data_IF_242280418168
#
_entry.id   IF_242280418168
#
_cell.length_a   1.000
_cell.length_b   1.000
_cell.length_c   1.000
_cell.angle_alpha   90.00
_cell.angle_beta   90.00
_cell.angle_gamma   90.00
#
_symmetry.space_group_name_H-M   'P 1'
#
loop_
_entity.id
_entity.type
_entity.pdbx_description
1 polymer ?
#
# COMPACT_ATOMS: atom_id res chain seq x y z
N UNK A 1 16.70 -49.62 -35.24
CA UNK A 1 17.30 -49.30 -33.91
C UNK A 1 17.68 -48.27 -33.21
N UNK A 2 18.02 -46.93 -34.40
CA UNK A 2 18.61 -45.76 -33.99
C UNK A 2 17.02 -45.19 -33.65
N UNK A 3 16.31 -45.14 -34.42
CA UNK A 3 15.17 -44.24 -34.49
C UNK A 3 14.08 -44.10 -33.51
N UNK A 4 14.27 -44.83 -32.41
CA UNK A 4 13.58 -45.92 -31.52
C UNK A 4 13.79 -45.13 -30.08
N UNK A 5 14.78 -44.77 -30.16
CA UNK A 5 15.40 -44.08 -29.06
C UNK A 5 15.39 -42.33 -28.99
N UNK A 6 15.26 -41.60 -30.02
CA UNK A 6 14.97 -40.67 -30.00
C UNK A 6 13.55 -39.77 -29.76
N UNK A 7 12.99 -41.09 -30.29
CA UNK A 7 11.42 -40.41 -30.00
C UNK A 7 11.04 -40.61 -28.41
N UNK A 8 11.61 -41.67 -27.87
CA UNK A 8 11.51 -41.89 -26.33
C UNK A 8 12.16 -41.07 -25.46
N UNK A 9 13.12 -40.47 -25.78
CA UNK A 9 14.16 -39.19 -25.10
C UNK A 9 13.28 -37.80 -25.09
N UNK A 10 12.58 -37.30 -26.25
CA UNK A 10 11.12 -36.48 -26.82
C UNK A 10 10.34 -36.57 -26.30
N UNK A 11 9.65 -37.82 -25.70
CA UNK A 11 8.46 -37.63 -24.88
C UNK A 11 8.99 -37.63 -23.44
N UNK A 12 10.15 -38.05 -22.59
CA UNK A 12 10.75 -37.89 -21.74
C UNK A 12 10.93 -36.46 -21.27
N UNK A 13 11.65 -35.59 -22.32
CA UNK A 13 11.76 -33.81 -22.07
C UNK A 13 10.29 -33.28 -22.17
N UNK A 14 9.53 -33.81 -22.48
CA UNK A 14 7.99 -33.08 -22.31
C UNK A 14 7.38 -33.10 -21.27
N UNK A 15 7.56 -34.09 -20.05
CA UNK A 15 6.94 -34.23 -18.75
C UNK A 15 7.91 -33.78 -17.80
N UNK A 16 8.52 -32.68 -17.82
CA UNK A 16 9.36 -32.09 -16.84
C UNK A 16 8.59 -30.62 -16.75
N UNK A 17 7.81 -30.09 -17.39
CA UNK A 17 7.34 -28.94 -17.05
C UNK A 17 6.32 -28.93 -16.49
N UNK A 18 6.04 -29.93 -15.47
CA UNK A 18 4.48 -29.55 -14.50
C UNK A 18 5.16 -28.32 -13.91
N UNK A 19 4.92 -27.38 -14.33
CA UNK A 19 4.62 -25.90 -13.83
C UNK A 19 3.83 -25.93 -12.76
N UNK A 20 4.28 -26.32 -11.07
CA UNK A 20 4.03 -25.89 -10.15
C UNK A 20 3.30 -24.97 -10.03
N UNK A 21 2.27 -24.72 -10.15
CA UNK A 21 1.56 -23.71 -10.27
C UNK A 21 0.70 -23.77 -8.52
N UNK A 22 1.58 -22.81 -7.59
CA UNK A 22 1.36 -23.03 -6.20
C UNK A 22 0.17 -21.77 -6.35
N UNK A 23 -0.95 -22.81 -6.03
CA UNK A 23 -2.51 -21.56 -5.97
C UNK A 23 -2.13 -20.87 -5.00
N UNK A 24 -2.74 -19.34 -5.08
CA UNK A 24 -2.57 -18.36 -4.48
C UNK A 24 -2.92 -18.47 -2.78
N UNK A 25 -2.20 -18.59 -1.77
CA UNK A 25 -2.74 -18.74 -0.51
C UNK A 25 -3.48 -17.51 -0.26
N UNK A 26 -4.71 -17.31 -0.79
CA UNK A 26 -5.65 -16.08 0.34
C UNK A 26 -5.86 -16.17 1.76
N UNK A 27 -6.15 -14.63 1.82
CA UNK A 27 -6.13 -14.62 3.74
C UNK A 27 -7.77 -14.01 3.48
N UNK A 28 -8.13 -13.98 4.76
CA UNK A 28 -9.53 -13.40 4.91
C UNK A 28 -9.71 -12.22 5.71
N UNK A 29 -10.05 -10.98 5.39
CA UNK A 29 -10.20 -9.77 6.38
C UNK A 29 -10.90 -9.93 7.00
N UNK A 30 -10.93 -9.40 8.37
CA UNK A 30 -12.39 -9.72 9.52
C UNK A 30 -12.60 -8.76 9.52
N UNK A 31 -11.39 -7.76 9.36
CA UNK A 31 -11.66 -6.09 9.71
C UNK A 31 -11.31 -5.28 9.55
N UNK A 32 -11.66 -3.71 9.09
CA UNK A 32 -10.71 -3.04 8.79
C UNK A 32 -10.98 -2.05 9.73
N UNK A 33 -9.76 -1.43 10.02
CA UNK A 33 -9.54 -0.35 11.24
C UNK A 33 -9.97 1.25 10.77
N UNK A 34 -9.32 1.77 10.03
CA UNK A 34 -8.98 2.33 9.16
C UNK A 34 -8.60 2.62 7.14
N UNK A 35 -8.43 3.34 6.62
CA UNK A 35 -8.05 2.71 5.43
C UNK A 35 -6.57 1.99 4.95
N UNK A 36 -5.71 2.00 5.68
CA UNK A 36 -4.59 1.62 5.63
C UNK A 36 -4.23 0.03 6.76
N UNK A 37 -5.25 -0.42 7.31
CA UNK A 37 -4.65 -1.27 8.86
C UNK A 37 -5.95 -2.19 8.66
N UNK A 38 -5.58 -3.81 8.37
CA UNK A 38 -6.50 -4.72 8.57
C UNK A 38 -6.42 -5.60 9.59
N UNK A 39 -7.32 -6.09 10.15
CA UNK A 39 -7.16 -7.34 10.75
C UNK A 39 -8.09 -8.80 9.77
N UNK A 40 -7.03 -9.68 10.25
CA UNK A 40 -7.34 -11.08 9.15
C UNK A 40 -8.19 -11.85 10.36
N UNK A 41 -8.68 -12.87 10.10
CA UNK A 41 -9.34 -14.28 10.37
C UNK A 41 -8.18 -14.45 11.38
N UNK A 42 -7.09 -14.94 11.09
CA UNK A 42 -6.45 -15.45 11.73
C UNK A 42 -5.47 -14.65 13.19
N UNK A 43 -5.59 -13.38 13.26
CA UNK A 43 -5.37 -12.56 14.15
C UNK A 43 -4.54 -11.55 13.73
N UNK A 44 -3.71 -11.89 12.64
CA UNK A 44 -2.82 -10.83 12.36
C UNK A 44 -3.23 -9.59 12.02
N UNK A 45 -2.89 -8.09 12.30
CA UNK A 45 -2.94 -6.56 12.19
C UNK A 45 -2.26 -6.49 11.05
N UNK A 46 -2.36 -6.44 10.02
CA UNK A 46 -1.87 -5.98 8.53
C UNK A 46 -1.53 -4.49 8.88
N UNK A 47 -0.73 -3.61 8.16
CA UNK A 47 0.11 -2.56 7.69
C UNK A 47 0.01 -2.43 6.72
N UNK A 48 -0.95 -1.91 5.70
CA UNK A 48 -0.56 -1.50 4.01
C UNK A 48 0.88 -1.19 4.28
N UNK A 49 1.49 -1.39 3.35
CA UNK A 49 2.78 -0.93 2.60
C UNK A 49 2.67 0.50 1.69
N UNK A 50 3.38 1.45 1.66
CA UNK A 50 3.01 2.84 0.33
C UNK A 50 1.79 3.24 0.73
N UNK A 51 1.35 3.73 1.43
CA UNK A 51 0.26 3.91 2.24
C UNK A 51 -0.11 4.99 2.90
N UNK A 52 -0.53 6.25 3.28
CA UNK A 52 -1.42 6.71 4.32
C UNK A 52 -2.46 7.72 4.52
N UNK A 53 -3.50 7.16 5.40
CA UNK A 53 -5.20 7.52 5.28
C UNK A 53 -4.79 8.26 5.70
N UNK A 54 -5.69 8.85 5.54
CA UNK A 54 -6.27 9.96 6.95
C UNK A 54 -6.66 9.33 8.27
N UNK A 55 -6.75 9.40 9.00
CA UNK A 55 -7.00 9.04 10.89
C UNK A 55 -8.75 9.12 10.88
N UNK A 56 -9.25 7.88 11.31
CA UNK A 56 -10.88 7.64 11.66
C UNK A 56 -10.55 8.37 13.02
N UNK A 57 -12.08 8.89 13.86
CA UNK A 57 -11.78 9.39 14.98
C UNK A 57 -12.27 8.01 16.02
N UNK A 58 -11.20 8.03 17.08
CA UNK A 58 -10.93 6.79 18.02
C UNK A 58 -11.07 7.30 18.95
N UNK A 59 -12.30 7.00 20.62
CA UNK A 59 -12.09 7.40 21.57
C UNK A 59 -11.67 9.17 21.94
N UNK A 60 -11.05 9.69 22.18
CA UNK A 60 -10.57 10.88 22.37
C UNK A 60 -9.88 11.72 21.40
N UNK A 61 -9.65 10.97 20.56
CA UNK A 61 -8.89 11.52 19.20
C UNK A 61 -10.28 11.82 18.48
N UNK A 62 -10.27 12.98 17.93
CA UNK A 62 -11.24 13.68 16.89
C UNK A 62 -10.06 12.92 14.97
N UNK A 63 -11.36 12.30 14.42
CA UNK A 63 -11.21 12.05 13.21
C UNK A 63 -10.26 12.99 11.79
N UNK A 64 -9.02 12.90 10.90
CA UNK A 64 -9.13 13.94 10.00
C UNK A 64 -10.55 13.80 9.28
N UNK A 65 -10.27 14.46 8.61
CA UNK A 65 -11.41 14.82 7.27
C UNK A 65 -10.99 13.92 5.81
N UNK A 66 -12.10 13.08 5.96
CA UNK A 66 -11.90 12.12 4.80
C UNK A 66 -11.58 10.44 5.25
N UNK A 67 -11.25 10.32 6.64
CA UNK A 67 -10.52 9.33 7.26
C UNK A 67 -11.78 8.43 7.22
N UNK A 68 -13.26 8.58 7.54
CA UNK A 68 -14.27 7.72 7.02
C UNK A 68 -14.30 6.73 5.60
N UNK A 69 -14.30 8.50 5.02
CA UNK A 69 -14.63 7.82 3.42
C UNK A 69 -13.46 6.82 2.99
N UNK A 70 -12.03 6.90 3.50
CA UNK A 70 -10.77 6.24 3.19
C UNK A 70 -11.48 5.18 3.28
N UNK A 71 -12.06 5.00 4.58
CA UNK A 71 -12.23 3.38 5.39
C UNK A 71 -13.19 2.78 4.66
N UNK A 72 -14.33 3.48 4.11
CA UNK A 72 -15.82 2.88 3.64
C UNK A 72 -15.16 2.89 2.23
N UNK A 73 -14.11 3.28 1.38
CA UNK A 73 -13.54 2.91 0.02
C UNK A 73 -13.01 1.79 0.04
N UNK A 74 -12.27 1.56 1.33
CA UNK A 74 -11.18 -0.13 1.66
C UNK A 74 -12.24 -0.97 1.53
N UNK A 75 -13.11 -0.66 2.30
CA UNK A 75 -14.43 -1.71 2.77
C UNK A 75 -15.00 -2.24 1.67
N UNK A 76 -15.21 -1.34 0.56
CA UNK A 76 -16.37 -0.98 -0.59
C UNK A 76 -15.26 -1.93 -1.80
N UNK A 77 -14.05 -1.68 -1.46
CA UNK A 77 -12.99 -2.84 -2.88
C UNK A 77 -12.87 -4.15 -2.14
N UNK A 78 -12.62 -4.15 -0.76
CA UNK A 78 -12.54 -5.65 -0.51
C UNK A 78 -13.95 -6.62 -0.36
N UNK A 79 -15.03 -5.54 -0.29
CA UNK A 79 -16.42 -6.68 -0.50
C UNK A 79 -16.22 -7.41 -2.20
N UNK A 80 -15.72 -6.48 -3.20
CA UNK A 80 -15.86 -7.22 -5.01
C UNK A 80 -15.25 -8.11 -4.96
N UNK A 81 -14.04 -8.96 -3.87
CA UNK A 81 -13.64 -10.21 -3.57
C UNK A 81 -14.02 -10.95 -2.20
N UNK A 82 -14.98 -10.53 -2.18
CA UNK A 82 -15.72 -11.68 -0.51
C UNK A 82 -14.44 -11.41 0.70
N UNK A 83 -13.87 -10.33 0.58
CA UNK A 83 -13.12 -9.85 2.05
C UNK A 83 -11.73 -10.50 1.31
N UNK A 84 -11.07 -11.41 0.37
CA UNK A 84 -10.43 -12.25 0.18
C UNK A 84 -9.13 -11.30 -0.41
N UNK A 85 -7.90 -11.89 -0.05
CA UNK A 85 -6.65 -10.68 -0.33
C UNK A 85 -5.64 -11.71 -0.60
N UNK A 86 -4.26 -11.66 -0.92
CA UNK A 86 -3.57 -12.26 -0.93
C UNK A 86 -2.20 -11.09 -0.52
N UNK A 87 -1.12 -11.55 0.39
CA UNK A 87 -0.84 -10.88 0.97
C UNK A 87 1.15 -10.83 0.21
N UNK A 88 2.06 -9.87 0.23
CA UNK A 88 2.98 -9.94 0.29
C UNK A 88 4.15 -9.23 0.95
N UNK A 89 4.53 -10.01 1.66
CA UNK A 89 5.28 -9.46 2.93
C UNK A 89 6.48 -8.43 2.82
N UNK A 90 6.36 -7.39 3.20
CA UNK A 90 7.95 -6.39 3.40
C UNK A 90 9.01 -6.89 3.42
N UNK A 91 10.19 -6.31 3.00
CA UNK A 91 11.46 -6.81 3.21
C UNK A 91 11.95 -6.48 5.28
N UNK A 92 10.99 -5.79 5.52
CA UNK A 92 10.73 -5.82 7.16
C UNK A 92 9.33 -5.85 7.24
N UNK A 93 9.07 -6.64 7.82
CA UNK A 93 7.81 -8.09 8.73
C UNK A 93 7.09 -7.13 9.21
N UNK A 94 7.78 -6.23 10.06
CA UNK A 94 6.94 -5.79 11.51
C UNK A 94 7.74 -4.21 11.33
N UNK A 95 5.77 -3.32 12.00
CA UNK A 95 6.47 -2.25 12.66
C UNK A 95 6.83 -1.66 13.95
N UNK A 96 6.79 -0.92 14.40
CA UNK A 96 7.30 -0.77 16.31
C UNK A 96 6.20 -1.09 17.06
N UNK A 97 4.60 -1.29 16.42
CA UNK A 97 3.44 -1.60 16.99
C UNK A 97 2.95 -3.23 16.81
N UNK A 98 3.87 -3.80 16.25
CA UNK A 98 3.95 -5.42 16.22
C UNK A 98 2.68 -5.55 15.11
N UNK A 99 2.26 -4.35 14.33
CA UNK A 99 1.56 -5.17 12.88
C UNK A 99 2.32 -5.56 11.48
N UNK A 100 2.17 -6.35 11.13
CA UNK A 100 2.33 -6.86 10.03
C UNK A 100 2.64 -6.16 8.57
N UNK A 101 3.57 -5.84 8.14
CA UNK A 101 3.80 -4.65 7.05
C UNK A 101 3.64 -5.93 5.67
N UNK A 102 2.76 -5.58 4.67
CA UNK A 102 2.57 -5.99 3.33
C UNK A 102 2.29 -5.24 2.29
N UNK A 103 2.84 -5.44 1.23
CA UNK A 103 1.68 -4.97 0.18
C UNK A 103 0.24 -6.08 -0.34
N UNK A 104 -0.90 -5.41 -0.12
CA UNK A 104 -1.72 -6.41 -0.42
C UNK A 104 -2.97 -5.88 -1.75
N UNK A 105 -3.25 -7.63 -2.07
CA UNK A 105 -3.64 -7.60 -3.27
C UNK A 105 -4.99 -8.28 -3.28
N UNK A 106 -6.27 -7.57 -4.38
CA UNK A 106 -7.43 -8.45 -4.24
C UNK A 106 -6.98 -9.61 -5.11
N UNK A 107 -7.71 -10.74 -5.01
CA UNK A 107 -7.30 -11.95 -5.95
C UNK A 107 -7.25 -12.12 -7.57
N UNK A 108 -8.10 -11.02 -7.76
CA UNK A 108 -7.37 -10.12 -9.31
C UNK A 108 -6.12 -9.71 -9.41
N UNK A 109 -5.44 -9.34 -8.64
CA UNK A 109 -3.99 -8.86 -8.45
C UNK A 109 -4.24 -7.26 -8.18
N UNK A 110 -5.13 -6.75 -7.86
CA UNK A 110 -5.60 -5.65 -8.01
C UNK A 110 -4.95 -5.05 -6.64
N UNK A 111 -3.63 -4.17 -7.04
CA UNK A 111 -2.96 -3.34 -5.71
C UNK A 111 -3.65 -2.42 -4.91
N UNK A 112 -4.59 -2.64 -3.33
CA UNK A 112 -4.68 -2.11 -2.69
C UNK A 112 -4.12 -0.69 -2.79
N UNK A 113 -3.00 -0.56 -2.13
CA UNK A 113 -2.16 0.67 -2.25
C UNK A 113 -2.65 1.90 -3.39
N UNK A 114 -2.08 0.97 -4.81
CA UNK A 114 -2.31 1.79 -6.02
C UNK A 114 -3.59 1.93 -6.29
N UNK A 115 -4.82 1.43 -5.73
CA UNK A 115 -6.09 1.74 -6.09
C UNK A 115 -6.28 2.88 -5.09
N UNK A 116 -5.97 2.71 -3.81
CA UNK A 116 -6.39 4.06 -2.45
C UNK A 116 -5.73 5.13 -3.09
N UNK A 117 -4.65 5.10 -3.85
CA UNK A 117 -3.43 6.38 -4.10
C UNK A 117 -4.11 6.88 -5.39
N UNK A 118 -4.70 6.28 -6.76
CA UNK A 118 -5.62 6.51 -7.81
C UNK A 118 -6.81 7.02 -7.37
N UNK A 119 -7.08 6.87 -6.52
CA UNK A 119 -8.56 7.66 -6.09
C UNK A 119 -8.67 8.30 -5.21
N UNK A 120 -7.46 9.03 -4.78
CA UNK A 120 -6.85 10.53 -3.78
C UNK A 120 -7.86 9.93 -2.37
N UNK A 121 -7.81 8.36 -2.05
CA UNK A 121 -7.45 8.30 -0.45
C UNK A 121 -6.58 8.47 0.14
N UNK A 122 -5.76 8.42 -0.14
CA UNK A 122 -4.20 8.30 0.49
C UNK A 122 -3.54 8.99 0.44
N UNK A 123 -1.87 9.25 1.08
CA UNK A 123 -1.24 9.72 0.20
C UNK A 123 0.04 8.56 0.55
N UNK A 124 1.04 8.58 -0.43
CA UNK A 124 2.32 7.94 -0.61
C UNK A 124 3.38 8.04 0.95
N UNK A 125 3.66 7.11 1.85
CA UNK A 125 4.17 6.82 2.82
C UNK A 125 4.99 5.75 2.58
N UNK A 126 6.63 5.85 2.65
CA UNK A 126 7.28 4.75 2.21
C UNK A 126 8.57 4.87 3.56
N UNK A 127 9.04 3.71 3.69
CA UNK A 127 9.90 3.64 4.53
C UNK A 127 10.86 2.06 3.91
N UNK A 128 12.61 2.78 3.89
CA UNK A 128 13.12 1.58 3.79
C UNK A 128 13.21 1.08 5.06
N UNK A 129 13.40 -0.57 4.65
CA UNK A 129 13.61 -0.93 3.40
C UNK A 129 12.34 -1.56 2.53
N UNK A 130 10.89 -1.26 2.80
CA UNK A 130 10.07 -1.22 1.88
C UNK A 130 9.64 -0.29 0.87
N UNK A 131 10.27 -0.37 -0.15
CA UNK A 131 10.73 0.12 -1.11
C UNK A 131 9.66 -0.13 -2.70
N UNK A 132 9.62 -1.15 -2.62
CA UNK A 132 8.51 -1.81 -3.78
C UNK A 132 7.43 -0.98 -4.09
N UNK A 133 7.27 -1.09 -5.52
CA UNK A 133 6.32 0.14 -5.79
C UNK A 133 6.13 1.30 -5.60
N UNK A 134 7.50 2.01 -5.63
CA UNK A 134 7.58 3.16 -4.85
C UNK A 134 7.42 4.40 -6.38
N UNK A 135 7.68 4.07 -7.30
CA UNK A 135 7.50 4.88 -8.74
C UNK A 135 6.30 4.36 -9.28
N UNK A 136 5.04 4.08 -9.00
CA UNK A 136 3.56 3.86 -9.48
C UNK A 136 3.18 4.07 -8.44
N UNK A 137 3.31 3.99 -6.76
CA UNK A 137 2.85 4.82 -6.49
C UNK A 137 2.71 6.43 -6.56
N UNK A 138 4.04 6.67 -6.54
CA UNK A 138 3.80 8.45 -7.06
C UNK A 138 3.61 9.15 -7.42
N UNK A 139 3.17 8.03 -9.01
CA UNK A 139 2.80 8.18 -9.90
C UNK A 139 1.11 8.57 -10.14
N UNK A 140 0.44 7.44 -9.34
CA UNK A 140 -0.69 7.45 -8.94
C UNK A 140 -1.16 8.63 -8.17
N UNK A 141 -0.43 8.96 -7.26
CA UNK A 141 -0.45 9.95 -6.15
C UNK A 141 -0.76 11.38 -6.80
N UNK A 142 0.34 11.45 -7.47
CA UNK A 142 0.59 12.90 -8.54
C UNK A 142 -0.39 12.88 -9.64
N UNK A 143 -0.87 11.90 -9.94
CA UNK A 143 -2.38 12.08 -10.89
C UNK A 143 -3.47 12.38 -10.29
N UNK A 144 -3.62 11.97 -8.94
CA UNK A 144 -4.42 12.05 -8.20
C UNK A 144 -4.68 13.52 -7.72
N UNK A 145 -3.61 14.09 -7.04
CA UNK A 145 -3.50 15.60 -7.21
C UNK A 145 -3.61 16.28 -8.21
N UNK A 146 -3.37 16.44 -9.18
CA UNK A 146 -3.84 17.24 -10.63
C UNK A 146 -5.40 16.96 -10.70
N UNK A 147 -5.67 15.77 -10.45
CA UNK A 147 -6.84 15.94 -10.83
C UNK A 147 -7.58 16.56 -9.32
N UNK A 148 -7.33 16.52 -8.08
CA UNK A 148 -7.98 17.19 -7.21
C UNK A 148 -9.45 16.40 -6.75
N UNK A 149 -8.28 14.95 -7.07
CA UNK A 149 -9.78 13.63 -6.06
C UNK A 149 -9.61 13.85 -4.80
N UNK A 150 -10.53 13.63 -4.27
CA UNK A 150 -10.75 13.45 -2.55
C UNK A 150 -10.61 14.05 -1.76
N UNK A 151 -9.61 13.83 -0.78
CA UNK A 151 -8.27 13.92 -0.05
C UNK A 151 -8.11 15.56 -0.49
N UNK A 152 -7.55 15.25 -1.93
CA UNK A 152 -6.60 16.22 -2.71
C UNK A 152 -7.31 17.70 -3.40
N UNK A 153 -8.88 17.92 -2.58
CA UNK A 153 -9.69 19.05 -2.46
C UNK A 153 -9.89 19.68 -1.79
N UNK A 154 -8.93 19.05 0.13
CA UNK A 154 -8.62 19.85 0.88
C UNK A 154 -7.75 20.98 1.00
N UNK A 155 -7.90 21.99 1.79
CA UNK A 155 -7.13 23.03 2.11
C UNK A 155 -5.81 22.51 2.84
N UNK A 156 -5.54 21.43 3.48
CA UNK A 156 -4.64 21.01 4.45
C UNK A 156 -3.90 20.18 3.33
N UNK A 157 -4.28 19.57 1.95
CA UNK A 157 -3.45 19.18 1.11
C UNK A 157 -2.80 19.85 0.16
N UNK A 158 -3.10 21.34 0.11
CA UNK A 158 -2.47 22.27 -0.64
C UNK A 158 -1.35 22.43 -0.18
N UNK A 159 -0.25 22.51 -1.12
CA UNK A 159 1.34 22.88 -1.43
C UNK A 159 1.39 24.46 -0.68
N UNK A 160 1.93 24.61 0.75
CA UNK A 160 2.54 25.55 1.45
C UNK A 160 3.75 25.80 1.12
N UNK A 161 4.36 27.48 1.89
CA UNK A 161 5.81 27.83 1.81
C UNK A 161 5.97 27.36 3.31
N UNK A 162 7.27 27.41 3.66
CA UNK A 162 7.56 27.50 5.29
C UNK A 162 7.20 28.56 5.94
N UNK A 163 7.30 29.66 5.21
CA UNK A 163 6.79 31.07 6.29
C UNK A 163 5.23 31.07 6.38
N UNK A 164 4.35 30.49 5.83
CA UNK A 164 2.90 29.92 6.16
C UNK A 164 2.79 28.79 6.61
N UNK A 165 3.86 27.73 7.05
CA UNK A 165 3.79 26.83 8.36
C UNK A 165 3.65 27.45 9.64
N UNK A 166 2.29 27.21 10.49
CA UNK A 166 2.14 27.41 11.38
C UNK A 166 2.59 26.79 12.76
N UNK A 167 3.23 26.91 14.14
CA UNK A 167 3.51 25.97 14.97
C UNK A 167 2.30 25.00 15.30
N UNK A 168 0.77 25.23 15.20
CA UNK A 168 -0.57 24.84 15.48
C UNK A 168 -0.36 23.72 14.46
N UNK A 169 -0.31 23.68 12.98
CA UNK A 169 -0.24 22.58 12.06
C UNK A 169 -0.16 21.21 12.77
N UNK A 170 -1.05 20.41 12.83
CA UNK A 170 -0.96 18.75 13.24
C UNK A 170 -1.36 17.68 11.94
N UNK A 171 -1.07 16.75 11.62
CA UNK A 171 -0.85 16.16 10.91
C UNK A 171 -0.22 15.84 9.45
N UNK A 172 -0.54 16.02 8.36
CA UNK A 172 -0.36 15.62 6.99
C UNK A 172 0.49 17.59 6.72
N UNK A 173 1.24 17.78 5.91
CA UNK A 173 1.49 19.04 5.82
C UNK A 173 2.04 19.01 4.13
N UNK A 174 2.16 19.74 3.16
CA UNK A 174 2.61 19.77 1.95
C UNK A 174 3.77 21.11 1.85
N UNK A 175 5.13 20.98 1.70
CA UNK A 175 5.54 22.32 1.82
C UNK A 175 6.54 22.11 0.46
N UNK A 176 6.47 23.38 -0.15
CA UNK A 176 7.39 23.72 -1.11
C UNK A 176 8.68 24.63 -0.94
N UNK A 177 9.97 24.13 -0.53
CA UNK A 177 11.33 24.72 -0.29
C UNK A 177 12.29 24.87 -0.95
N UNK A 178 12.98 26.02 -0.93
CA UNK A 178 14.21 26.19 -1.66
C UNK A 178 15.56 25.06 -0.98
N UNK A 179 16.18 24.39 -0.56
CA UNK A 179 17.23 23.50 -0.13
C UNK A 179 18.25 24.67 -0.24
N UNK A 180 18.96 25.08 0.83
CA UNK A 180 20.26 26.20 1.03
C UNK A 180 21.41 25.87 0.73
N UNK A 181 21.41 24.60 2.18
CA UNK A 181 22.65 23.83 1.98
C UNK A 181 22.48 22.47 2.89
N UNK A 182 23.02 21.37 2.50
CA UNK A 182 23.31 20.13 2.76
C UNK A 182 24.50 19.79 3.95
N UNK A 183 24.03 19.28 4.84
CA UNK A 183 25.17 19.43 5.84
C UNK A 183 25.05 17.40 6.46
N UNK A 184 26.00 16.67 5.89
CA UNK A 184 26.03 15.77 6.09
C UNK A 184 27.04 15.22 7.02
N UNK A 185 26.24 14.71 8.54
CA UNK A 185 27.09 14.18 9.74
C UNK A 185 27.74 13.15 9.57
N UNK A 186 28.94 12.56 9.47
CA UNK A 186 29.65 11.57 9.42
C UNK A 186 29.41 10.32 10.74
N UNK A 187 28.27 9.77 10.59
CA UNK A 187 28.03 8.84 12.09
C UNK A 187 29.52 8.67 11.99
N UNK A 188 30.27 8.58 13.32
CA UNK A 188 31.24 8.36 14.03
C UNK A 188 30.97 6.53 14.90
#
# INVERSE_FOLDING_TARGET
MRSFFYITFIIISTLLFSSCDAKPHYQQVKWVYDGDTLLLKDGRKIRIIGINTPEVAHHKKKGEPYGREATEALRALLKQSNNRIHLEIGAEKLDRYKRHLAHVFLPDNTDISLWMLKNGWATTMIFPPNTRYIDDYQQAEQSAQKKKINIWRQKNFQIITPSQLKKSYKGYVRLKARVKQVNFEKNH
#
